data_IF_726831186102
#
_entry.id   IF_726831186102
#
_cell.length_a   1.000
_cell.length_b   1.000
_cell.length_c   1.000
_cell.angle_alpha   90.00
_cell.angle_beta   90.00
_cell.angle_gamma   90.00
#
_symmetry.space_group_name_H-M   'P 1'
#
loop_
_entity.id
_entity.type
_entity.pdbx_description
1 polymer ?
#
# COMPACT_ATOMS: atom_id res chain seq x y z
N UNK A 1 -8.24 19.14 1.75
CA UNK A 1 -8.70 18.37 0.06
C UNK A 1 -10.16 17.82 0.24
N UNK A 2 -10.52 17.76 1.41
CA UNK A 2 -12.16 17.00 1.28
C UNK A 2 -12.91 18.91 1.13
N UNK A 3 -12.58 19.52 1.72
CA UNK A 3 -13.20 21.05 1.70
C UNK A 3 -13.26 21.45 -0.14
N UNK A 4 -12.59 20.91 -0.84
CA UNK A 4 -12.65 21.61 -2.04
C UNK A 4 -14.22 20.90 -3.13
N UNK A 5 -14.90 20.04 -2.09
CA UNK A 5 -16.28 18.94 -2.52
C UNK A 5 -17.35 19.67 -1.58
N UNK A 6 -17.25 20.59 -0.71
CA UNK A 6 -18.26 21.11 -0.02
C UNK A 6 -19.00 22.29 -0.85
N UNK A 7 -17.96 23.26 -1.55
CA UNK A 7 -18.36 23.91 -2.72
C UNK A 7 -19.35 24.08 -3.97
N UNK A 8 -18.87 22.86 -4.59
CA UNK A 8 -20.11 22.08 -5.63
C UNK A 8 -21.29 21.24 -4.90
N UNK A 9 -20.91 20.84 -3.71
CA UNK A 9 -22.70 20.71 -2.94
C UNK A 9 -23.17 21.67 -2.28
N UNK A 10 -22.99 22.34 -1.79
CA UNK A 10 -23.39 23.57 -1.78
C UNK A 10 -24.55 24.27 -2.72
N UNK A 11 -23.29 24.56 -3.75
CA UNK A 11 -23.81 25.44 -4.96
C UNK A 11 -25.14 24.19 -5.55
N UNK A 12 -25.34 22.94 -5.63
CA UNK A 12 -25.93 22.38 -5.85
C UNK A 12 -27.22 22.25 -5.06
N UNK A 13 -27.05 22.34 -4.05
CA UNK A 13 -28.61 22.61 -2.90
C UNK A 13 -29.08 23.66 -3.08
N UNK A 14 -27.89 24.96 -2.85
CA UNK A 14 -28.97 26.45 -2.82
C UNK A 14 -29.87 26.36 -4.25
N UNK A 15 -29.01 25.71 -5.63
CA UNK A 15 -29.39 25.90 -6.77
C UNK A 15 -30.86 25.41 -6.39
N UNK A 16 -30.77 23.99 -6.36
CA UNK A 16 -32.25 22.92 -6.23
C UNK A 16 -33.16 23.71 -4.63
N UNK A 17 -32.67 24.33 -3.98
CA UNK A 17 -33.99 25.25 -2.99
C UNK A 17 -34.39 26.52 -3.74
N UNK A 18 -33.77 27.12 -4.94
CA UNK A 18 -34.61 28.22 -5.36
C UNK A 18 -35.46 27.71 -6.51
N UNK A 19 -35.15 26.91 -6.77
CA UNK A 19 -36.24 26.11 -7.44
C UNK A 19 -37.56 25.58 -6.87
N UNK A 20 -37.47 25.43 -5.41
CA UNK A 20 -38.60 24.67 -4.88
C UNK A 20 -39.66 25.77 -4.40
N UNK A 21 -39.35 27.27 -4.49
CA UNK A 21 -39.81 28.38 -4.31
C UNK A 21 -40.45 28.63 -5.60
N UNK A 22 -40.93 28.19 -6.73
CA UNK A 22 -41.53 28.66 -8.12
C UNK A 22 -43.22 27.67 -7.95
N UNK A 23 -43.75 29.11 -8.06
CA UNK A 23 -45.16 28.83 -7.98
C UNK A 23 -45.99 27.78 -9.29
N UNK A 24 -46.99 26.84 -8.79
CA UNK A 24 -47.54 25.64 -9.50
C UNK A 24 -46.30 24.50 -10.15
N UNK A 25 -46.15 23.60 -9.86
CA UNK A 25 -45.28 22.81 -10.55
C UNK A 25 -46.77 22.21 -11.18
N UNK A 26 -46.26 21.79 -12.66
CA UNK A 26 -46.41 21.31 -13.67
C UNK A 26 -45.54 19.85 -13.84
N UNK A 27 -45.89 18.90 -13.31
CA UNK A 27 -45.41 17.72 -13.32
C UNK A 27 -45.02 17.48 -14.55
N UNK A 28 -43.90 18.36 -14.92
CA UNK A 28 -43.09 18.07 -16.39
C UNK A 28 -41.29 17.79 -15.88
N UNK A 29 -41.17 16.88 -15.98
CA UNK A 29 -39.63 16.47 -15.76
C UNK A 29 -38.95 17.09 -16.68
N UNK A 30 -38.25 18.49 -16.24
CA UNK A 30 -37.08 19.28 -17.14
C UNK A 30 -35.99 18.30 -16.88
N UNK A 31 -35.13 17.82 -18.13
CA UNK A 31 -33.90 17.18 -18.32
C UNK A 31 -33.04 18.15 -17.25
N UNK A 32 -32.79 19.84 -17.11
CA UNK A 32 -31.93 20.39 -16.30
C UNK A 32 -32.16 19.51 -15.18
N UNK A 33 -33.29 19.24 -14.00
CA UNK A 33 -33.15 19.26 -13.23
C UNK A 33 -32.99 17.58 -12.87
N UNK A 34 -33.60 17.22 -13.64
CA UNK A 34 -32.94 15.46 -13.42
C UNK A 34 -31.42 15.14 -13.65
N UNK A 35 -30.54 16.17 -14.13
CA UNK A 35 -29.62 16.04 -14.32
C UNK A 35 -28.52 16.44 -13.66
N UNK A 36 -28.84 17.46 -12.76
CA UNK A 36 -28.81 17.81 -11.58
C UNK A 36 -28.86 17.48 -10.45
N UNK A 37 -29.93 16.36 -10.23
CA UNK A 37 -30.28 15.47 -9.38
C UNK A 37 -29.02 13.95 -9.20
N UNK A 38 -29.04 13.72 -10.93
CA UNK A 38 -28.09 12.52 -10.89
C UNK A 38 -26.60 13.55 -10.58
N UNK A 39 -26.39 14.62 -10.89
CA UNK A 39 -24.84 14.63 -10.70
C UNK A 39 -24.94 14.97 -8.85
N UNK A 40 -26.00 15.82 -8.27
CA UNK A 40 -25.96 16.06 -6.65
C UNK A 40 -25.45 14.26 -6.12
N UNK A 41 -26.23 13.54 -6.47
CA UNK A 41 -26.63 12.19 -6.09
C UNK A 41 -24.73 11.60 -6.20
N UNK A 42 -24.17 11.86 -7.82
CA UNK A 42 -22.87 11.06 -7.93
C UNK A 42 -21.62 12.36 -7.28
N UNK A 43 -22.23 13.24 -6.71
CA UNK A 43 -21.16 13.75 -5.95
C UNK A 43 -21.05 13.69 -4.40
N UNK A 44 -22.24 13.45 -3.93
CA UNK A 44 -22.54 12.33 -2.56
C UNK A 44 -21.88 11.22 -2.46
N UNK A 45 -22.10 10.53 -3.63
CA UNK A 45 -21.25 9.17 -3.56
C UNK A 45 -19.63 9.22 -3.24
N UNK A 46 -19.39 10.21 -4.56
CA UNK A 46 -17.61 10.64 -4.38
C UNK A 46 -17.28 10.87 -3.17
N UNK A 47 -18.26 11.91 -2.40
CA UNK A 47 -17.32 12.60 -1.24
C UNK A 47 -17.69 11.44 -0.03
N UNK A 48 -18.34 10.47 0.07
CA UNK A 48 -18.46 9.39 1.06
C UNK A 48 -17.11 8.06 0.78
N UNK A 49 -16.87 8.02 -1.00
CA UNK A 49 -15.95 7.10 -0.53
C UNK A 49 -14.42 7.85 -0.73
N UNK A 50 -14.33 8.86 -1.12
CA UNK A 50 -12.76 9.94 -0.33
C UNK A 50 -12.97 9.67 0.68
N UNK A 51 -13.87 10.24 1.83
CA UNK A 51 -13.68 9.59 3.21
C UNK A 51 -13.38 8.94 3.31
N UNK A 52 -13.80 7.23 2.85
CA UNK A 52 -13.90 6.55 3.22
C UNK A 52 -12.36 5.66 2.72
N UNK A 53 -11.97 6.47 1.96
CA UNK A 53 -10.55 6.03 1.75
C UNK A 53 -9.50 6.65 2.42
N UNK A 54 -9.71 7.93 2.86
CA UNK A 54 -8.70 8.86 3.76
C UNK A 54 -8.84 7.96 4.83
N UNK A 55 -9.54 7.70 5.72
CA UNK A 55 -9.91 6.68 7.12
C UNK A 55 -9.11 5.71 6.88
N UNK A 56 -9.06 4.73 5.71
CA UNK A 56 -8.23 3.63 5.28
C UNK A 56 -7.11 3.80 5.27
N UNK A 57 -6.62 4.63 4.35
CA UNK A 57 -5.26 5.33 4.33
C UNK A 57 -4.47 5.67 5.73
N UNK A 58 -5.34 6.68 6.59
CA UNK A 58 -5.03 6.87 7.89
C UNK A 58 -4.34 5.44 8.96
N UNK A 59 -5.51 4.62 8.62
CA UNK A 59 -5.27 3.37 9.47
C UNK A 59 -4.09 2.89 8.93
N UNK A 60 -4.06 2.43 7.50
CA UNK A 60 -2.84 1.82 7.34
C UNK A 60 -1.45 2.79 7.32
N UNK A 61 -0.82 3.78 7.54
CA UNK A 61 -0.16 4.68 8.22
C UNK A 61 -0.30 4.29 9.29
N UNK A 62 -1.09 4.54 10.34
CA UNK A 62 -0.70 4.11 11.65
C UNK A 62 -0.15 2.68 12.09
N UNK A 63 -0.64 1.75 11.54
CA UNK A 63 -0.28 0.47 11.17
C UNK A 63 0.86 0.27 11.09
N UNK A 64 1.29 1.12 9.72
CA UNK A 64 2.80 0.70 9.73
C UNK A 64 3.90 1.59 10.38
N UNK A 65 4.02 3.04 11.19
CA UNK A 65 4.15 3.40 11.66
C UNK A 65 3.82 2.34 13.33
N UNK A 66 3.44 2.00 13.54
CA UNK A 66 3.59 1.00 15.31
C UNK A 66 4.35 -0.36 14.47
N UNK A 67 4.48 -1.07 13.27
CA UNK A 67 5.17 -2.09 12.86
C UNK A 67 6.39 -1.62 12.51
N UNK A 68 7.02 -0.76 11.99
CA UNK A 68 8.22 0.44 12.51
C UNK A 68 9.24 0.59 13.75
N UNK A 69 8.11 0.99 14.05
CA UNK A 69 8.45 0.78 15.96
C UNK A 69 8.64 -0.36 16.72
N UNK A 70 7.88 -1.16 16.28
CA UNK A 70 7.92 -2.59 16.80
C UNK A 70 9.61 -3.02 16.15
N UNK A 71 9.88 -3.17 14.82
CA UNK A 71 10.68 -3.42 14.12
C UNK A 71 12.34 -2.62 14.72
N UNK A 72 11.69 -1.38 15.12
CA UNK A 72 13.28 -0.93 15.40
C UNK A 72 13.78 -1.07 17.19
N UNK A 73 12.49 -1.77 18.20
CA UNK A 73 12.87 -2.43 19.19
C UNK A 73 13.64 -3.70 19.47
N UNK A 74 12.79 -4.19 18.30
CA UNK A 74 13.31 -5.83 17.55
C UNK A 74 15.08 -6.05 17.68
N UNK A 75 15.48 -4.72 16.48
CA UNK A 75 16.56 -4.47 16.00
C UNK A 75 17.76 -4.35 17.08
N UNK A 76 17.08 -3.35 18.40
CA UNK A 76 17.98 -2.91 19.08
C UNK A 76 18.20 -3.65 20.20
N UNK A 77 17.11 -4.85 20.48
CA UNK A 77 17.23 -5.89 21.50
C UNK A 77 18.42 -7.15 20.76
N UNK A 78 18.37 -7.30 18.94
CA UNK A 78 18.94 -8.11 18.65
C UNK A 78 20.32 -7.77 18.79
N UNK A 79 20.58 -6.54 18.63
CA UNK A 79 21.48 -5.80 18.43
C UNK A 79 22.84 -5.67 19.94
N UNK A 80 22.01 -5.81 21.09
CA UNK A 80 21.90 -5.81 21.99
C UNK A 80 22.87 -7.35 22.88
N UNK A 81 22.03 -8.33 22.61
CA UNK A 81 22.10 -9.82 22.50
C UNK A 81 23.67 -10.01 21.79
N UNK A 82 23.69 -9.37 20.16
CA UNK A 82 24.57 -9.92 19.30
C UNK A 82 26.03 -9.35 20.15
N UNK A 83 25.79 -8.24 20.96
CA UNK A 83 27.04 -7.74 22.12
C UNK A 83 27.33 -8.46 22.84
N UNK A 84 26.54 -9.20 23.71
CA UNK A 84 26.78 -9.84 24.82
C UNK A 84 27.41 -10.99 24.23
N UNK A 85 27.20 -11.66 23.16
CA UNK A 85 27.48 -12.91 22.35
C UNK A 85 29.48 -12.58 22.39
N UNK A 86 29.43 -11.50 21.66
CA UNK A 86 30.79 -10.67 21.12
C UNK A 86 31.32 -10.82 22.38
N UNK A 87 31.32 -10.19 23.26
CA UNK A 87 32.22 -10.15 24.85
C UNK A 87 32.35 -11.73 25.45
N UNK A 88 31.14 -12.28 25.13
CA UNK A 88 31.41 -13.86 25.63
C UNK A 88 32.36 -14.79 24.72
N UNK A 89 32.10 -14.37 23.74
CA UNK A 89 33.04 -15.07 23.05
C UNK A 89 34.72 -14.30 22.85
N UNK A 90 34.71 -12.97 23.27
CA UNK A 90 36.47 -12.18 23.64
C UNK A 90 36.79 -12.67 25.28
N UNK A 91 35.89 -13.31 25.97
CA UNK A 91 36.45 -13.06 27.36
C UNK A 91 35.88 -14.95 27.85
N UNK A 92 35.09 -15.42 27.39
CA UNK A 92 35.21 -17.11 27.62
C UNK A 92 35.87 -18.09 26.67
N UNK A 93 36.70 -17.38 26.01
CA UNK A 93 37.37 -18.52 25.14
C UNK A 93 38.19 -18.79 25.89
N UNK A 94 37.64 -20.19 26.83
CA UNK A 94 38.72 -21.48 28.14
C UNK A 94 39.91 -21.35 27.79
N UNK A 95 40.27 -21.20 28.93
CA UNK A 95 42.14 -22.04 28.46
C UNK A 95 42.01 -23.02 28.43
N UNK A 96 43.30 -23.12 26.98
CA UNK A 96 43.13 -24.49 25.84
C UNK A 96 43.33 -25.38 26.85
N UNK A 97 42.87 -25.97 27.67
CA UNK A 97 43.42 -27.45 27.92
C UNK A 97 43.04 -28.66 27.51
N UNK A 98 43.87 -28.88 26.47
CA UNK A 98 44.29 -30.54 25.86
C UNK A 98 43.19 -31.27 25.48
N UNK A 99 42.97 -31.16 23.93
CA UNK A 99 42.56 -32.32 23.93
C UNK A 99 40.92 -32.16 23.30
N UNK A 100 40.95 -31.86 21.83
CA UNK A 100 39.59 -31.85 21.16
C UNK A 100 39.47 -31.94 19.50
N UNK A 101 38.87 -33.35 19.45
CA UNK A 101 39.54 -33.43 17.75
C UNK A 101 38.74 -32.30 16.67
N UNK A 102 40.01 -31.98 15.89
CA UNK A 102 39.66 -31.00 14.71
C UNK A 102 38.81 -32.06 13.85
N UNK A 103 37.74 -32.33 13.86
CA UNK A 103 36.64 -32.49 13.10
C UNK A 103 37.06 -30.74 11.92
N UNK A 104 37.69 -31.22 10.74
CA UNK A 104 37.62 -30.04 9.69
C UNK A 104 36.47 -29.96 8.70
N UNK A 105 35.52 -29.33 9.31
CA UNK A 105 34.24 -28.56 8.73
C UNK A 105 34.73 -27.54 7.48
N UNK A 106 34.98 -27.98 5.91
CA UNK A 106 35.18 -27.23 5.37
C UNK A 106 33.63 -26.40 5.29
N UNK A 107 33.90 -25.38 5.33
CA UNK A 107 33.00 -23.91 5.13
C UNK A 107 33.58 -24.02 4.01
N UNK A 108 32.00 -24.48 2.94
CA UNK A 108 32.07 -23.76 1.80
C UNK A 108 31.71 -22.36 1.63
N UNK A 109 32.70 -21.77 0.95
CA UNK A 109 32.64 -20.34 0.76
C UNK A 109 31.68 -19.86 0.83
N UNK A 110 30.73 -18.89 1.40
CA UNK A 110 29.25 -18.11 1.59
C UNK A 110 29.64 -17.20 0.19
N UNK A 111 28.67 -17.67 -0.69
CA UNK A 111 28.22 -16.74 -2.31
C UNK A 111 28.04 -15.80 -1.80
N UNK A 112 28.57 -14.60 -1.98
CA UNK A 112 28.81 -13.21 -2.38
C UNK A 112 27.17 -12.76 -2.37
N UNK A 113 26.62 -11.97 -1.26
CA UNK A 113 25.23 -11.27 -1.60
C UNK A 113 25.28 -10.82 -2.85
N UNK A 114 23.68 -10.77 -3.26
CA UNK A 114 23.38 -9.95 -4.33
C UNK A 114 23.23 -8.43 -3.99
N UNK A 115 23.99 -7.61 -4.96
CA UNK A 115 24.38 -6.15 -4.16
C UNK A 115 23.05 -5.50 -5.07
N UNK A 116 22.56 -4.91 -4.69
CA UNK A 116 21.21 -4.38 -4.62
C UNK A 116 21.61 -3.68 -6.03
N UNK A 117 20.96 -3.46 -7.35
CA UNK A 117 21.37 -2.82 -8.29
C UNK A 117 21.82 -3.83 -9.94
N UNK A 118 21.74 -4.52 -9.51
CA UNK A 118 21.69 -5.99 -10.96
C UNK A 118 20.15 -5.70 -11.66
N UNK A 119 19.85 -5.36 -12.81
CA UNK A 119 18.49 -6.00 -13.86
C UNK A 119 18.66 -7.69 -13.93
N UNK A 120 17.27 -7.93 -13.21
CA UNK A 120 17.35 -9.65 -13.50
C UNK A 120 17.26 -9.93 -14.92
N UNK A 121 18.04 -11.03 -15.30
CA UNK A 121 18.15 -11.17 -16.64
C UNK A 121 16.85 -11.82 -17.65
N UNK A 122 16.01 -11.03 -18.19
CA UNK A 122 14.57 -11.50 -18.54
C UNK A 122 13.72 -10.77 -18.48
N UNK A 123 13.48 -9.75 -17.40
CA UNK A 123 12.77 -8.57 -17.86
C UNK A 123 13.36 -7.53 -19.12
N UNK A 124 12.50 -7.55 -20.28
CA UNK A 124 12.80 -6.50 -20.98
C UNK A 124 11.88 -5.33 -20.84
N UNK A 125 12.35 -4.81 -20.13
CA UNK A 125 12.00 -3.08 -20.26
C UNK A 125 11.59 -2.93 -21.79
N UNK A 126 10.20 -2.55 -22.02
CA UNK A 126 9.54 -1.86 -22.48
C UNK A 126 9.43 -0.19 -22.47
N UNK A 127 10.09 0.65 -22.42
CA UNK A 127 9.99 2.07 -21.72
C UNK A 127 9.02 2.71 -22.86
N UNK A 128 8.01 2.71 -22.57
CA UNK A 128 6.89 3.83 -23.42
C UNK A 128 7.09 5.12 -22.27
N UNK A 129 7.20 6.18 -22.87
CA UNK A 129 7.43 7.35 -22.31
C UNK A 129 6.25 8.17 -21.97
N UNK A 130 5.93 7.72 -20.78
CA UNK A 130 4.83 8.48 -19.82
C UNK A 130 5.01 7.18 -18.73
N UNK A 131 5.06 8.32 -17.89
CA UNK A 131 6.05 7.25 -16.55
C UNK A 131 4.43 6.66 -15.99
N UNK A 132 4.08 5.67 -15.97
CA UNK A 132 2.80 4.57 -15.66
C UNK A 132 3.33 3.53 -15.63
N UNK A 133 4.20 2.78 -14.36
CA UNK A 133 4.43 1.03 -14.36
C UNK A 133 3.06 0.25 -14.00
N UNK A 134 2.32 -0.16 -15.26
CA UNK A 134 1.58 -1.02 -15.10
C UNK A 134 2.09 -2.42 -15.08
N UNK A 135 2.36 -3.56 -14.29
CA UNK A 135 2.23 -4.49 -14.14
C UNK A 135 1.59 -5.41 -14.84
N UNK A 136 1.51 -5.68 -15.85
CA UNK A 136 0.35 -6.72 -15.95
C UNK A 136 0.82 -8.19 -15.64
N UNK A 137 1.11 -8.71 -14.99
CA UNK A 137 1.24 -10.50 -14.50
C UNK A 137 1.08 -11.16 -15.30
N UNK A 138 1.73 -12.40 -15.94
CA UNK A 138 1.16 -13.41 -16.78
C UNK A 138 -0.46 -13.94 -16.29
N UNK A 139 -1.54 -13.79 -17.24
CA UNK A 139 -2.87 -13.96 -16.91
C UNK A 139 -2.87 -15.36 -17.35
N UNK A 140 -2.93 -16.40 -16.63
CA UNK A 140 -2.62 -18.02 -17.12
C UNK A 140 -4.49 -17.79 -17.61
N UNK A 141 -4.98 -17.76 -18.68
CA UNK A 141 -6.05 -18.24 -19.47
C UNK A 141 -6.34 -19.49 -19.21
N UNK A 142 -7.26 -19.89 -17.82
CA UNK A 142 -7.91 -21.18 -17.69
C UNK A 142 -9.40 -21.19 -18.80
N UNK A 143 -8.92 -22.03 -19.49
CA UNK A 143 -10.21 -22.17 -20.19
C UNK A 143 -10.56 -23.46 -19.80
N UNK A 144 -12.14 -23.40 -19.12
CA UNK A 144 -12.78 -24.65 -18.38
C UNK A 144 -14.16 -24.48 -18.70
N UNK A 145 -15.42 -24.61 -19.66
CA UNK A 145 -15.25 -26.32 -20.68
C UNK A 145 -16.43 -26.06 -20.70
N UNK A 146 -17.16 -26.34 -21.60
CA UNK A 146 -18.47 -26.27 -22.14
C UNK A 146 -18.80 -27.75 -22.31
N UNK A 147 -19.87 -28.49 -21.27
CA UNK A 147 -20.36 -29.09 -21.87
C UNK A 147 -21.89 -29.35 -21.27
N UNK A 148 -22.57 -29.29 -21.81
CA UNK A 148 -24.04 -30.24 -22.31
C UNK A 148 -24.97 -30.09 -21.08
#
# INVERSE_FOLDING_TARGET
HLSSVDEPITAASTVSDWRKGRTVVEHITDPVSSSLQEHHGSLLQAHDSLSKQHEQERASLDELWLRRRQLAEDLKDKTATRQIDSRCLVHGGAPSTGGSVRVSERAANPMPLPIHGDPVPGTRQTVNGFGTSVTLGPGTTSARGAAA
#
